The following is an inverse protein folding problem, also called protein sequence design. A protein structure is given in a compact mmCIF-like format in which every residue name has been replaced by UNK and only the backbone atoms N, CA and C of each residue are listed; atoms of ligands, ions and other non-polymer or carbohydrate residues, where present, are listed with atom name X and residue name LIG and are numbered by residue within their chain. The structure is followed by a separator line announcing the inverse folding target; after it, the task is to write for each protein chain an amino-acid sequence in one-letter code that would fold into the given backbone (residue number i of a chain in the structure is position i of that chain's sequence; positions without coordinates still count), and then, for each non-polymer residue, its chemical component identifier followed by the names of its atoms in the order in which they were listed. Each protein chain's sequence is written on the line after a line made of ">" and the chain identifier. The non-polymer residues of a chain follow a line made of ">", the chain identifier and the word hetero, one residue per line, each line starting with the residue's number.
data_IF_134250742220
#
_entry.id   IF_134250742220
#
_cell.length_a   1.000
_cell.length_b   1.000
_cell.length_c   1.000
_cell.angle_alpha   90.00
_cell.angle_beta   90.00
_cell.angle_gamma   90.00
#
_symmetry.space_group_name_H-M   'P 1'
#
loop_
_entity.id
_entity.type
_entity.pdbx_description
1 polymer ?
#
# COMPACT_ATOMS: atom_id res chain seq x y z
N UNK A 1 15.32 12.43 6.71
CA UNK A 1 13.63 12.41 6.68
C UNK A 1 13.43 13.07 6.04
N UNK A 2 12.42 12.94 5.00
CA UNK A 2 12.09 13.35 3.54
C UNK A 2 10.85 13.95 4.47
N UNK A 3 10.45 15.58 3.63
CA UNK A 3 9.99 16.66 4.06
C UNK A 3 8.14 15.84 3.80
N UNK A 4 7.63 16.34 4.66
CA UNK A 4 6.47 15.97 4.72
C UNK A 4 5.46 16.35 3.30
N UNK A 5 4.52 15.47 2.44
CA UNK A 5 3.99 15.93 1.12
C UNK A 5 2.69 17.12 1.40
N UNK A 6 2.83 18.20 0.74
CA UNK A 6 2.03 19.18 0.64
C UNK A 6 0.35 18.96 0.33
N UNK A 7 -0.29 19.73 0.99
CA UNK A 7 -1.73 19.51 0.46
C UNK A 7 -2.13 18.92 -0.96
N UNK A 8 -1.26 19.66 -1.64
CA UNK A 8 -1.96 19.60 -3.46
C UNK A 8 -0.81 18.29 -3.86
N UNK A 9 0.16 17.81 -3.12
CA UNK A 9 0.66 16.44 -3.72
C UNK A 9 -0.04 15.60 -3.14
N UNK A 10 -0.62 15.35 -1.59
CA UNK A 10 -1.26 14.23 -1.20
C UNK A 10 -2.81 14.11 -1.90
N UNK A 11 -3.46 15.04 -2.30
CA UNK A 11 -4.52 14.94 -2.88
C UNK A 11 -4.21 14.52 -4.73
N UNK A 12 -3.41 14.78 -5.46
CA UNK A 12 -3.25 14.50 -6.67
C UNK A 12 -2.31 12.50 -6.41
N UNK A 13 -1.73 12.23 -5.06
CA UNK A 13 -2.02 10.98 -5.36
C UNK A 13 -2.78 10.03 -4.41
N UNK A 14 -3.66 10.49 -3.73
CA UNK A 14 -4.98 10.16 -3.43
C UNK A 14 -5.96 10.16 -4.78
N UNK A 15 -6.01 10.54 -5.49
CA UNK A 15 -6.26 10.54 -7.05
C UNK A 15 -6.30 9.10 -8.01
N UNK A 16 -4.80 8.98 -7.79
CA UNK A 16 -4.57 8.35 -8.84
C UNK A 16 -4.54 6.98 -8.08
N UNK A 17 -4.44 6.99 -6.90
CA UNK A 17 -4.34 5.75 -6.17
C UNK A 17 -6.23 5.08 -6.21
N UNK A 18 -7.05 6.32 -6.26
CA UNK A 18 -8.34 5.81 -6.25
C UNK A 18 -8.42 5.32 -8.06
N UNK A 19 -7.71 5.91 -9.03
CA UNK A 19 -7.94 5.58 -10.38
C UNK A 19 -7.37 4.27 -10.74
N UNK A 20 -6.31 4.29 -9.63
CA UNK A 20 -5.82 2.55 -10.24
C UNK A 20 -6.83 1.46 -9.55
N UNK A 21 -7.09 2.26 -8.32
CA UNK A 21 -8.30 1.36 -7.91
C UNK A 21 -9.47 0.74 -8.59
N UNK A 22 -10.27 2.15 -9.00
CA UNK A 22 -11.03 2.33 -9.78
C UNK A 22 -10.52 1.24 -11.14
N UNK A 23 -10.10 1.14 -11.59
CA UNK A 23 -9.40 0.08 -13.02
C UNK A 23 -9.58 -1.03 -12.90
N UNK A 24 -8.98 -1.69 -11.52
CA UNK A 24 -8.58 -3.09 -10.95
C UNK A 24 -10.01 -3.85 -10.81
N UNK A 25 -11.19 -2.61 -10.44
CA UNK A 25 -12.45 -2.98 -9.72
C UNK A 25 -13.65 -3.52 -11.15
N UNK A 26 -13.16 -2.08 -12.13
CA UNK A 26 -14.00 -1.81 -12.79
C UNK A 26 -13.85 -2.84 -14.19
N UNK A 27 -12.58 -2.79 -14.76
CA UNK A 27 -12.09 -3.17 -16.01
C UNK A 27 -11.51 -4.77 -15.31
N UNK A 28 -10.64 -4.70 -14.61
CA UNK A 28 -9.60 -5.71 -14.02
C UNK A 28 -10.70 -7.27 -13.83
N UNK A 29 -11.78 -6.90 -13.29
CA UNK A 29 -12.47 -7.31 -12.04
C UNK A 29 -11.80 -7.89 -10.55
N UNK A 30 -11.04 -7.49 -10.20
CA UNK A 30 -9.39 -7.93 -9.40
C UNK A 30 -10.12 -6.73 -8.02
N UNK A 31 -10.45 -8.07 -6.89
CA UNK A 31 -10.01 -7.22 -5.59
C UNK A 31 -8.75 -7.40 -5.03
N UNK A 32 -7.98 -6.46 -4.34
CA UNK A 32 -6.97 -6.36 -4.12
C UNK A 32 -6.60 -7.04 -2.79
N UNK A 33 -7.40 -7.16 -1.54
CA UNK A 33 -7.50 -7.40 -0.27
C UNK A 33 -6.26 -7.55 1.03
N UNK A 34 -5.66 -6.63 0.60
CA UNK A 34 -4.22 -5.99 1.24
C UNK A 34 -3.95 -4.81 0.54
N UNK A 35 -4.93 -4.08 0.55
CA UNK A 35 -4.48 -2.65 0.31
C UNK A 35 -3.49 -1.96 1.26
N UNK A 36 -2.35 -1.41 1.56
CA UNK A 36 -1.64 -0.33 2.28
C UNK A 36 -0.50 -0.05 1.74
N UNK A 37 -0.11 1.48 2.75
CA UNK A 37 1.12 2.30 2.06
C UNK A 37 2.21 1.33 1.55
N UNK A 38 2.86 0.17 2.32
CA UNK A 38 3.88 -0.61 2.20
C UNK A 38 4.00 -1.32 0.35
N UNK A 39 2.42 -1.46 0.06
CA UNK A 39 1.64 -1.83 -0.78
C UNK A 39 1.31 -1.25 -2.32
N UNK A 40 1.98 0.58 -1.97
CA UNK A 40 1.92 1.26 -2.84
C UNK A 40 3.09 1.75 -3.32
N UNK A 41 3.83 1.51 -4.64
CA UNK A 41 5.09 1.97 -5.12
C UNK A 41 4.94 3.52 -5.40
N UNK A 42 6.15 4.40 -5.68
CA UNK A 42 6.27 5.26 -6.47
C UNK A 42 7.27 5.64 -6.84
N UNK A 43 6.95 6.25 -8.33
CA UNK A 43 8.07 6.30 -9.38
C UNK A 43 9.31 7.27 -8.66
N UNK A 44 10.64 7.15 -9.27
CA UNK A 44 11.84 8.47 -8.62
C UNK A 44 11.30 9.30 -9.38
N UNK A 45 11.35 10.34 -8.69
CA UNK A 45 10.53 11.90 -9.23
C UNK A 45 11.64 12.83 -10.08
N UNK A 46 12.60 12.11 -10.03
CA UNK A 46 13.66 12.67 -10.60
C UNK A 46 15.13 11.92 -11.22
N UNK A 47 15.47 11.63 -12.51
CA UNK A 47 15.95 9.96 -13.30
C UNK A 47 17.51 10.70 -12.61
N UNK A 48 17.93 11.73 -11.91
CA UNK A 48 19.51 11.92 -11.14
C UNK A 48 19.35 11.33 -9.89
N UNK A 49 18.38 11.51 -9.06
CA UNK A 49 18.48 10.72 -8.01
C UNK A 49 18.91 9.61 -7.85
N UNK A 50 18.83 8.39 -8.87
CA UNK A 50 19.76 7.25 -8.89
C UNK A 50 21.64 7.53 -8.94
N UNK A 51 21.98 8.10 -10.03
CA UNK A 51 22.93 8.51 -10.43
C UNK A 51 23.73 9.38 -8.71
N UNK A 52 23.01 10.55 -8.33
CA UNK A 52 23.45 11.42 -6.85
C UNK A 52 23.41 10.16 -5.93
N UNK A 53 22.48 9.56 -5.64
CA UNK A 53 22.90 8.05 -4.83
C UNK A 53 24.01 7.47 -5.06
N UNK A 54 24.50 7.07 -6.19
CA UNK A 54 25.56 6.21 -6.49
C UNK A 54 26.80 7.18 -6.36
N UNK A 55 26.92 8.12 -6.94
CA UNK A 55 27.84 9.50 -6.53
C UNK A 55 28.15 9.48 -5.08
N UNK A 56 27.52 9.55 -3.79
CA UNK A 56 27.61 9.93 -2.65
C UNK A 56 27.81 8.43 -2.22
N UNK A 57 27.28 7.27 -2.45
CA UNK A 57 27.84 5.56 -2.19
C UNK A 57 29.32 5.67 -2.16
N UNK A 58 29.82 6.12 -3.37
CA UNK A 58 30.89 5.54 -4.07
C UNK A 58 31.95 7.14 -3.42
N UNK A 59 31.42 8.30 -3.33
CA UNK A 59 32.50 9.24 -2.80
C UNK A 59 32.45 9.82 -1.26
N UNK A 60 31.61 9.50 -0.34
CA UNK A 60 31.09 9.58 0.87
C UNK A 60 31.13 8.48 2.26
N UNK A 61 30.37 8.07 1.70
CA UNK A 61 29.80 7.08 3.39
C UNK A 61 28.83 5.84 1.75
N UNK A 62 29.81 5.12 2.27
CA UNK A 62 29.41 3.33 1.62
C UNK A 62 27.70 2.84 2.55
N UNK A 63 26.66 2.31 1.80
CA UNK A 63 25.91 1.97 2.51
C UNK A 63 26.52 0.78 3.44
N UNK A 64 25.75 0.55 4.87
CA UNK A 64 25.97 -1.01 5.53
C UNK A 64 25.84 -1.54 4.93
N UNK A 65 26.35 -3.25 4.36
CA UNK A 65 25.97 -4.16 4.14
C UNK A 65 26.30 -5.48 4.60
N UNK A 66 25.43 -6.57 5.11
CA UNK A 66 25.96 -7.63 5.70
C UNK A 66 26.41 -9.04 4.58
N UNK A 67 27.17 -9.93 4.35
CA UNK A 67 27.40 -11.01 3.54
C UNK A 67 27.09 -12.27 4.37
N UNK A 68 26.05 -12.90 3.86
CA UNK A 68 25.70 -14.01 4.34
C UNK A 68 26.98 -15.36 3.97
N UNK A 69 27.61 -16.00 4.88
CA UNK A 69 28.67 -16.85 4.80
C UNK A 69 28.56 -18.27 4.34
N UNK A 70 27.36 -18.43 4.34
CA UNK A 70 27.17 -19.46 3.30
C UNK A 70 26.62 -19.76 2.29
N UNK A 71 25.77 -18.32 1.95
CA UNK A 71 25.29 -18.10 0.55
C UNK A 71 25.93 -16.64 -0.62
N UNK A 72 27.08 -16.74 0.50
CA UNK A 72 27.66 -15.07 0.06
C UNK A 72 26.61 -14.17 -0.98
N UNK A 73 25.62 -14.44 -0.21
CA UNK A 73 24.27 -13.21 -0.47
C UNK A 73 25.14 -11.63 0.02
N UNK A 74 25.13 -10.85 -0.60
CA UNK A 74 24.91 -9.65 0.36
C UNK A 74 23.64 -8.80 0.13
N UNK A 75 23.27 -8.40 1.63
CA UNK A 75 22.20 -7.59 2.05
C UNK A 75 22.60 -6.40 2.53
N UNK A 76 22.17 -5.35 1.37
CA UNK A 76 22.21 -3.98 2.07
C UNK A 76 20.93 -3.47 3.43
N UNK A 77 21.26 -2.20 4.18
CA UNK A 77 20.43 -1.49 4.50
C UNK A 77 19.80 -0.53 3.81
N UNK A 78 18.24 -0.62 4.29
CA UNK A 78 17.69 -0.25 3.75
C UNK A 78 17.95 1.60 3.66
N UNK A 79 17.62 2.51 2.41
CA UNK A 79 18.08 3.46 2.21
C UNK A 79 17.01 4.63 2.16
N UNK A 80 16.89 5.86 2.59
CA UNK A 80 15.32 6.42 2.71
C UNK A 80 15.97 8.11 2.42
N UNK A 81 17.11 8.49 1.62
CA UNK A 81 17.48 9.84 2.06
C UNK A 81 17.66 10.09 0.18
N UNK A 82 16.82 9.59 -0.81
CA UNK A 82 17.00 9.95 -2.42
C UNK A 82 16.62 11.14 -2.57
N UNK A 83 16.11 12.12 -1.96
CA UNK A 83 15.52 13.39 -1.72
C UNK A 83 13.81 13.58 -1.37
N UNK A 84 14.03 15.12 -1.98
CA UNK A 84 12.25 15.91 -1.86
C UNK A 84 11.75 15.60 -3.13
N UNK A 85 10.64 15.26 -3.29
CA UNK A 85 9.41 16.22 -3.33
C UNK A 85 9.32 17.15 -4.45
N UNK A 86 10.27 17.25 -5.44
CA UNK A 86 10.18 18.39 -6.44
C UNK A 86 8.72 18.68 -6.53
N UNK A 87 8.56 19.97 -6.70
CA UNK A 87 7.28 20.49 -7.16
C UNK A 87 7.12 20.56 -8.69
N UNK A 88 8.32 20.47 -9.14
CA UNK A 88 8.39 21.15 -10.65
C UNK A 88 7.98 19.16 -11.55
N UNK A 89 8.23 18.33 -10.60
CA UNK A 89 8.59 16.90 -10.95
C UNK A 89 7.30 15.86 -10.65
N UNK A 90 6.39 16.60 -9.69
CA UNK A 90 4.94 16.14 -9.21
C UNK A 90 4.39 15.22 -10.80
N UNK A 91 4.48 15.73 -11.74
CA UNK A 91 3.52 15.04 -12.47
C UNK A 91 4.42 13.58 -12.87
N UNK A 92 5.75 13.95 -12.42
CA UNK A 92 6.33 12.02 -12.38
C UNK A 92 6.22 11.35 -11.57
N UNK A 93 5.27 11.96 -10.38
CA UNK A 93 5.22 10.64 -9.33
C UNK A 93 3.91 10.27 -9.30
N UNK A 94 4.05 8.85 -10.07
CA UNK A 94 2.59 8.17 -10.32
C UNK A 94 3.14 7.11 -9.27
N UNK A 95 1.82 7.14 -8.31
CA UNK A 95 1.74 6.02 -7.27
C UNK A 95 1.09 4.89 -7.89
N UNK A 96 1.59 3.25 -7.96
CA UNK A 96 1.35 2.43 -8.46
C UNK A 96 0.61 1.27 -7.39
N UNK A 97 0.09 0.90 -7.94
CA UNK A 97 -0.90 -0.81 -6.72
C UNK A 97 0.11 -1.86 -6.90
N UNK A 98 0.20 -2.14 -5.97
CA UNK A 98 1.45 -3.91 -6.43
C UNK A 98 1.40 -4.54 -5.16
N UNK A 99 2.03 -5.90 -5.56
CA UNK A 99 1.62 -6.87 -4.27
C UNK A 99 0.16 -7.57 -4.29
N UNK A 100 -0.22 -8.28 -5.71
CA UNK A 100 -1.06 -8.79 -5.89
C UNK A 100 -1.26 -10.73 -5.33
N UNK A 101 -0.82 -10.21 -4.61
CA UNK A 101 -0.16 -11.90 -4.07
C UNK A 101 -1.53 -12.45 -3.38
N UNK A 102 -2.29 -11.42 -2.72
CA UNK A 102 -3.29 -12.13 -2.10
C UNK A 102 -4.78 -11.95 -2.92
N UNK A 103 -4.67 -10.33 -4.15
CA UNK A 103 -5.40 -10.33 -4.52
C UNK A 103 -6.48 -11.33 -5.05
N UNK A 104 -8.19 -11.24 -5.12
CA UNK A 104 -8.65 -12.49 -5.80
C UNK A 104 -10.03 -11.51 -6.88
N UNK A 105 -9.68 -12.92 -8.24
CA UNK A 105 -10.24 -11.97 -9.33
C UNK A 105 -11.89 -12.82 -9.03
N UNK A 106 -12.64 -11.55 -9.62
CA UNK A 106 -14.01 -11.90 -9.42
C UNK A 106 -14.20 -12.96 -10.72
N UNK A 107 -14.72 -13.99 -10.45
CA UNK A 107 -15.50 -14.82 -12.04
C UNK A 107 -16.84 -14.51 -12.32
N UNK A 108 -16.35 -14.07 -13.40
CA UNK A 108 -17.95 -13.85 -14.62
C UNK A 108 -18.56 -15.58 -14.86
N UNK A 109 -19.58 -16.25 -14.30
CA UNK A 109 -19.48 -17.44 -14.77
C UNK A 109 -20.16 -17.89 -16.22
N UNK A 110 -19.71 -18.63 -16.73
CA UNK A 110 -18.94 -18.68 -18.90
C UNK A 110 -20.55 -18.63 -19.37
N UNK A 111 -21.25 -19.40 -18.00
CA UNK A 111 -22.78 -20.45 -18.60
C UNK A 111 -24.16 -19.15 -18.30
N UNK A 112 -23.99 -18.32 -17.24
CA UNK A 112 -25.18 -18.02 -16.58
C UNK A 112 -24.99 -16.75 -17.02
N UNK A 113 -24.03 -15.80 -17.34
CA UNK A 113 -24.15 -14.70 -17.20
C UNK A 113 -24.36 -13.85 -15.85
N UNK A 114 -24.69 -14.34 -14.87
CA UNK A 114 -25.72 -13.77 -13.68
C UNK A 114 -24.28 -13.61 -13.09
N UNK A 115 -24.56 -12.55 -12.14
CA UNK A 115 -24.24 -11.47 -11.67
C UNK A 115 -24.23 -11.96 -10.18
N UNK A 116 -24.01 -13.56 -9.93
CA UNK A 116 -23.99 -13.85 -8.52
C UNK A 116 -23.20 -13.70 -8.10
N UNK A 117 -22.45 -12.68 -7.79
CA UNK A 117 -21.11 -12.74 -7.31
C UNK A 117 -21.06 -13.56 -6.06
N UNK A 118 -19.73 -14.64 -5.78
CA UNK A 118 -19.72 -15.58 -4.60
C UNK A 118 -19.22 -14.53 -3.77
N UNK A 119 -19.90 -15.13 -2.62
CA UNK A 119 -19.91 -14.66 -1.26
C UNK A 119 -18.90 -14.83 -0.43
N UNK A 120 -18.02 -14.21 -0.91
CA UNK A 120 -16.48 -14.50 0.28
C UNK A 120 -16.93 -14.14 1.67
N UNK A 121 -16.34 -14.93 2.26
CA UNK A 121 -16.51 -14.81 4.69
C UNK A 121 -15.17 -15.29 4.42
N UNK A 122 -13.85 -15.38 3.83
CA UNK A 122 -12.56 -16.11 4.56
C UNK A 122 -12.24 -14.86 5.23
N UNK A 123 -11.15 -14.66 5.90
CA UNK A 123 -10.22 -13.51 6.59
C UNK A 123 -9.37 -13.14 5.49
N UNK A 124 -9.40 -11.81 5.29
CA UNK A 124 -8.39 -10.95 4.53
C UNK A 124 -8.24 -9.30 4.99
N UNK A 125 -7.22 -8.85 4.81
CA UNK A 125 -6.62 -7.68 4.97
C UNK A 125 -5.86 -7.66 6.39
N UNK A 126 -4.98 -6.81 6.30
CA UNK A 126 -4.18 -6.70 7.94
C UNK A 126 -4.98 -6.08 8.87
N UNK A 127 -4.94 -6.70 10.63
CA UNK A 127 -5.69 -6.12 10.92
C UNK A 127 -6.29 -4.97 11.37
N UNK A 128 -5.30 -3.79 11.21
CA UNK A 128 -5.15 -2.11 11.29
C UNK A 128 -6.19 -2.09 9.78
N UNK A 129 -6.40 -2.84 8.87
CA UNK A 129 -7.07 -2.30 7.50
C UNK A 129 -7.92 -2.90 7.44
N UNK A 130 -8.35 -4.08 8.28
CA UNK A 130 -9.62 -4.42 8.16
C UNK A 130 -10.90 -4.04 8.20
N UNK A 131 -11.15 -4.27 7.05
CA UNK A 131 -13.26 -4.03 6.76
C UNK A 131 -13.96 -4.11 8.13
N UNK A 132 -14.83 -3.67 8.50
CA UNK A 132 -15.66 -3.97 9.24
C UNK A 132 -17.24 -5.42 8.65
N UNK A 133 -17.30 -5.55 7.69
CA UNK A 133 -17.83 -6.78 6.82
C UNK A 133 -16.86 -8.06 6.97
N UNK A 134 -15.77 -7.78 6.82
CA UNK A 134 -14.84 -9.18 7.42
C UNK A 134 -14.52 -9.20 8.78
N UNK A 135 -14.49 -8.54 9.52
CA UNK A 135 -14.37 -8.20 10.81
C UNK A 135 -15.72 -9.09 11.52
N UNK A 136 -16.84 -8.76 10.81
CA UNK A 136 -18.42 -9.31 11.16
C UNK A 136 -18.53 -10.83 10.91
N UNK A 137 -17.69 -11.12 9.35
CA UNK A 137 -18.19 -12.81 8.44
C UNK A 137 -19.53 -12.31 8.04
N UNK A 138 -19.65 -11.08 7.29
CA UNK A 138 -20.76 -11.02 6.99
C UNK A 138 -20.91 -11.36 5.21
N UNK A 139 -19.75 -11.46 4.63
CA UNK A 139 -19.51 -11.57 3.49
C UNK A 139 -18.38 -10.19 2.79
N UNK A 140 -17.58 -10.44 2.16
CA UNK A 140 -17.00 -8.74 1.17
C UNK A 140 -16.64 -9.04 0.25
N UNK A 141 -16.97 -7.99 -1.05
CA UNK A 141 -16.95 -7.71 -2.26
C UNK A 141 -15.59 -6.60 -2.05
N UNK A 142 -15.55 -5.63 -3.34
CA UNK A 142 -14.74 -4.97 -3.64
C UNK A 142 -14.93 -3.53 -2.83
N UNK A 143 -15.91 -3.79 -2.14
CA UNK A 143 -16.21 -2.63 -1.05
C UNK A 143 -14.88 -2.51 0.43
N UNK A 144 -14.25 -3.85 0.30
CA UNK A 144 -12.77 -4.27 1.47
C UNK A 144 -12.31 -3.20 0.85
N UNK A 145 -11.57 -3.34 -0.55
CA UNK A 145 -10.93 -2.23 -0.54
C UNK A 145 -11.07 -0.41 -0.47
N UNK A 146 -12.44 -0.26 -0.77
CA UNK A 146 -12.64 1.11 -0.58
C UNK A 146 -13.11 1.08 1.05
N UNK A 147 -12.58 0.10 1.77
CA UNK A 147 -12.44 0.97 2.92
C UNK A 147 -11.04 0.72 3.51
N UNK A 148 -10.38 0.19 2.78
CA UNK A 148 -8.45 0.01 2.75
C UNK A 148 -8.34 1.49 2.26
N UNK A 149 -9.03 1.69 1.32
CA UNK A 149 -8.21 3.24 0.49
C UNK A 149 -8.86 4.47 1.32
N UNK A 150 -9.93 4.21 2.49
CA UNK A 150 -10.11 4.95 3.16
C UNK A 150 -8.91 5.22 4.31
N UNK A 151 -8.89 4.23 5.10
CA UNK A 151 -7.56 4.46 5.70
C UNK A 151 -6.31 4.77 5.67
N UNK A 152 -6.25 4.24 4.29
CA UNK A 152 -4.85 5.21 3.55
C UNK A 152 -4.83 6.90 3.72
N UNK A 153 -6.09 6.89 2.53
CA UNK A 153 -6.43 8.73 3.03
C UNK A 153 -5.62 9.26 3.85
N UNK A 154 -6.20 8.39 5.63
CA UNK A 154 -6.04 9.31 6.61
C UNK A 154 -4.79 8.95 6.95
N UNK A 155 -4.00 7.92 6.69
CA UNK A 155 -2.55 7.65 7.13
C UNK A 155 -1.75 8.76 5.96
N UNK A 156 -2.16 9.09 5.11
CA UNK A 156 -1.26 9.90 4.21
C UNK A 156 -1.65 11.42 4.96
N UNK A 157 -2.73 11.87 5.37
CA UNK A 157 -3.45 13.05 5.88
C UNK A 157 -2.83 13.44 6.95
N UNK A 158 -2.91 12.24 7.69
CA UNK A 158 -2.39 13.03 9.31
C UNK A 158 -0.87 11.99 9.65
N UNK A 159 -0.14 11.57 8.59
CA UNK A 159 0.88 10.67 9.04
C UNK A 159 1.09 9.76 10.24
N UNK A 160 -0.06 9.32 10.44
CA UNK A 160 -0.21 8.27 10.97
C UNK A 160 -1.37 6.84 11.26
N UNK A 161 -1.27 6.13 11.45
CA UNK A 161 -1.99 4.94 11.42
C UNK A 161 -3.22 5.15 12.04
N UNK A 162 -4.54 5.01 11.19
CA UNK A 162 -6.13 5.55 11.50
C UNK A 162 -6.42 4.57 12.77
N UNK A 163 -5.79 2.94 12.83
CA UNK A 163 -6.06 2.53 13.72
C UNK A 163 -4.84 1.49 14.01
N UNK A 164 -4.27 1.57 15.34
CA UNK A 164 -3.07 1.13 15.89
C UNK A 164 -3.59 0.28 17.24
N UNK A 165 -5.00 -0.22 17.27
CA UNK A 165 -4.78 -1.07 18.45
C UNK A 165 -6.08 -1.63 18.52
N UNK A 166 -5.77 -3.17 17.83
CA UNK A 166 -6.44 -4.34 17.90
C UNK A 166 -6.20 -4.91 18.29
N UNK A 167 -5.55 -4.89 19.02
CA UNK A 167 -5.16 -6.44 19.98
C UNK A 167 -4.70 -6.10 21.70
N UNK A 168 -5.51 -6.78 22.64
CA UNK A 168 -5.65 -6.42 24.01
C UNK A 168 -4.17 -6.21 24.57
N UNK A 169 -4.00 -6.18 26.20
CA UNK A 169 -2.67 -5.94 26.62
C UNK A 169 -1.77 -7.54 26.60
N UNK A 170 -2.47 -8.61 25.97
CA UNK A 170 -2.02 -10.00 25.83
C UNK A 170 -2.17 -10.33 24.47
N UNK A 171 -2.00 -9.38 23.32
CA UNK A 171 -1.56 -9.74 22.11
C UNK A 171 -2.92 -10.33 21.88
N UNK A 172 -4.46 -10.60 22.09
CA UNK A 172 -5.73 -10.89 21.31
C UNK A 172 -6.70 -10.08 20.79
N UNK A 173 -7.11 -10.75 19.54
CA UNK A 173 -7.40 -9.61 18.49
C UNK A 173 -9.13 -8.98 19.61
N UNK A 174 -8.87 -7.48 19.98
CA UNK A 174 -9.87 -6.74 20.73
C UNK A 174 -10.39 -6.36 19.16
N UNK A 175 -11.58 -6.54 19.00
CA UNK A 175 -12.47 -5.80 18.36
C UNK A 175 -12.93 -4.54 18.74
N UNK A 176 -12.85 -4.44 19.95
CA UNK A 176 -13.85 -3.61 20.80
C UNK A 176 -12.94 -2.37 21.05
N UNK A 177 -13.18 -1.05 20.54
CA UNK A 177 -12.74 0.60 20.08
C UNK A 177 -12.44 0.88 21.67
N UNK A 178 -11.86 0.93 22.51
CA UNK A 178 -11.66 2.09 23.91
C UNK A 178 -11.44 3.04 23.55
N UNK A 179 -12.04 4.35 23.78
CA UNK A 179 -11.20 6.25 23.77
C UNK A 179 -11.38 6.02 25.34
#
# INVERSE_FOLDING_TARGET
>A
MREPMTVFQKKAYIHLLLLGLQYLHAECRLIHTDLKLANTLTTFENEKAIPRFIQEQVLKSPMHYKTNPETNHITYQSYDGLGTMDVEDVGNVLPEITDFGSARQLGVDPETKSQNEPVFTYPIQPNYYRAPEVVLGYGWDSSADIWNFGVLVWNITEGTELFTQVEDANGRYDPIWRK
#
